data_IF_312081946028
#
_entry.id   IF_312081946028
#
_cell.length_a   1.000
_cell.length_b   1.000
_cell.length_c   1.000
_cell.angle_alpha   90.00
_cell.angle_beta   90.00
_cell.angle_gamma   90.00
#
_symmetry.space_group_name_H-M   'P 1'
#
loop_
_entity.id
_entity.type
_entity.pdbx_description
1 polymer ?
#
# COMPACT_ATOMS: atom_id res chain seq x y z
N UNK A 1 1.07 8.53 -4.63
CA UNK A 1 2.08 8.78 -5.71
C UNK A 1 1.52 9.22 -6.76
N UNK A 2 -0.51 9.63 -7.18
CA UNK A 2 -0.72 9.98 -8.49
C UNK A 2 -0.70 9.09 -9.15
N UNK A 3 -0.08 7.86 -8.81
CA UNK A 3 -0.38 6.64 -9.76
C UNK A 3 -1.28 5.19 -9.00
N UNK A 4 -1.89 4.67 -9.87
CA UNK A 4 -2.50 4.06 -9.38
C UNK A 4 -1.43 2.65 -9.54
N UNK A 5 -1.76 1.05 -8.93
CA UNK A 5 -1.06 -0.02 -9.34
C UNK A 5 -2.35 -0.90 -8.75
N UNK A 6 -2.54 -2.26 -9.38
CA UNK A 6 -3.32 -2.88 -9.00
C UNK A 6 -3.15 -3.29 -7.27
N UNK A 7 -4.47 -3.32 -6.45
CA UNK A 7 -4.32 -3.75 -5.21
C UNK A 7 -3.40 -5.17 -4.71
N UNK A 8 -3.70 -5.96 -5.67
CA UNK A 8 -2.55 -7.26 -5.86
C UNK A 8 -1.52 -6.99 -5.78
N UNK A 9 -0.75 -6.15 -5.95
CA UNK A 9 0.85 -5.79 -6.03
C UNK A 9 0.63 -5.07 -4.75
N UNK A 10 -0.30 -4.48 -4.44
CA UNK A 10 0.57 -3.55 -2.81
C UNK A 10 -0.07 -4.79 -1.78
N UNK A 11 -1.01 -5.60 -2.04
CA UNK A 11 -0.46 -6.55 -0.88
C UNK A 11 0.34 -7.70 -1.19
N UNK A 12 1.53 -8.12 -2.69
CA UNK A 12 2.26 -8.78 -2.80
C UNK A 12 3.40 -8.37 -2.16
N UNK A 13 3.65 -6.91 -2.64
CA UNK A 13 4.67 -5.94 -1.97
C UNK A 13 4.79 -6.06 0.13
N UNK A 14 3.54 -5.89 0.46
CA UNK A 14 3.50 -5.94 1.76
C UNK A 14 3.77 -7.53 2.31
N UNK A 15 3.63 -8.84 1.80
CA UNK A 15 3.66 -10.07 2.48
C UNK A 15 5.39 -10.24 2.13
N UNK A 16 5.77 -9.98 1.10
CA UNK A 16 7.25 -9.61 0.59
C UNK A 16 8.07 -8.57 1.68
N UNK A 17 7.73 -8.00 2.18
CA UNK A 17 8.24 -7.32 3.24
C UNK A 17 7.87 -7.90 4.53
N UNK A 18 7.41 -8.52 4.64
CA UNK A 18 7.11 -10.15 6.27
C UNK A 18 7.57 -10.93 5.89
N UNK A 19 7.13 -11.74 5.04
CA UNK A 19 7.73 -13.16 4.61
C UNK A 19 7.24 -13.44 3.41
N UNK A 20 8.06 -14.06 2.69
CA UNK A 20 7.60 -14.27 1.42
C UNK A 20 6.61 -15.91 0.85
N UNK A 21 6.82 -16.82 2.19
CA UNK A 21 6.03 -17.86 2.25
C UNK A 21 4.77 -17.93 2.95
N UNK A 22 4.11 -16.52 3.42
CA UNK A 22 2.75 -16.36 3.54
C UNK A 22 2.22 -16.64 2.56
N UNK A 23 1.13 -17.28 2.64
CA UNK A 23 -0.07 -17.23 1.90
C UNK A 23 -1.17 -16.36 1.76
N UNK A 24 -1.71 -15.59 0.51
CA UNK A 24 -2.04 -14.38 0.48
C UNK A 24 -3.49 -14.10 0.49
N UNK A 25 -4.24 -15.70 0.06
CA UNK A 25 -5.50 -16.09 -0.15
C UNK A 25 -5.87 -15.21 -1.25
N UNK A 26 -5.89 -14.38 -1.78
CA UNK A 26 -6.18 -13.66 -3.23
C UNK A 26 -7.22 -14.46 -4.13
N UNK A 27 -8.56 -14.03 -3.92
CA UNK A 27 -9.72 -14.55 -4.82
C UNK A 27 -10.48 -15.38 -3.68
N UNK A 28 -10.60 -15.88 -2.59
CA UNK A 28 -11.15 -16.34 -1.38
C UNK A 28 -12.59 -16.34 -1.50
N UNK A 29 -12.28 -14.86 -1.79
CA UNK A 29 -14.28 -13.98 -1.74
C UNK A 29 -14.65 -13.08 -2.61
N UNK A 30 -15.29 -13.31 -3.24
CA UNK A 30 -15.84 -12.76 -4.53
C UNK A 30 -15.97 -11.58 -4.90
N UNK A 31 -16.24 -10.17 -5.19
CA UNK A 31 -16.12 -9.31 -5.47
C UNK A 31 -17.55 -8.86 -5.19
N UNK A 32 -17.86 -7.58 -4.25
CA UNK A 32 -19.20 -7.23 -3.95
C UNK A 32 -19.83 -6.43 -4.93
N UNK A 33 -20.99 -6.59 -4.98
CA UNK A 33 -21.87 -5.71 -6.57
C UNK A 33 -21.47 -3.80 -6.47
N UNK A 34 -20.39 -3.29 -5.80
CA UNK A 34 -20.56 -2.04 -5.58
C UNK A 34 -18.55 -2.04 -5.54
N UNK A 35 -18.06 -2.88 -5.17
CA UNK A 35 -16.79 -2.79 -5.51
C UNK A 35 -15.73 -1.80 -6.14
N UNK A 36 -14.85 -1.08 -5.07
CA UNK A 36 -14.34 -0.03 -6.53
C UNK A 36 -13.26 -0.93 -6.70
N UNK A 37 -12.81 -0.85 -8.14
CA UNK A 37 -11.98 -1.54 -8.74
C UNK A 37 -10.83 -0.77 -9.46
N UNK A 38 -11.03 0.62 -9.41
CA UNK A 38 -9.76 1.92 -9.49
C UNK A 38 -10.18 2.75 -8.78
N UNK A 39 -9.01 3.24 -7.65
CA UNK A 39 -8.93 4.31 -6.34
C UNK A 39 -7.43 4.89 -7.41
N UNK A 40 -7.76 6.04 -7.96
CA UNK A 40 -6.43 6.84 -7.61
C UNK A 40 -6.49 8.34 -7.91
N UNK A 41 -5.88 9.17 -6.87
CA UNK A 41 -5.84 10.50 -7.12
C UNK A 41 -5.12 11.32 -7.50
N UNK A 42 -5.89 12.37 -8.40
CA UNK A 42 -5.53 13.04 -9.27
C UNK A 42 -4.45 14.35 -8.11
N UNK A 43 -3.60 14.53 -8.68
CA UNK A 43 -2.43 15.38 -7.48
C UNK A 43 -1.64 16.29 -8.52
N UNK A 44 -2.40 16.79 -9.64
CA UNK A 44 -1.62 17.39 -10.41
C UNK A 44 -2.09 19.32 -9.87
N UNK A 45 -3.13 19.83 -9.40
CA UNK A 45 -3.10 20.99 -8.50
C UNK A 45 -2.51 21.24 -7.62
N UNK A 46 -2.18 19.70 -6.55
CA UNK A 46 -1.83 19.93 -5.66
C UNK A 46 -0.18 19.69 -5.94
N UNK A 47 0.49 19.39 -6.33
CA UNK A 47 1.88 19.92 -6.89
C UNK A 47 2.12 21.22 -7.71
N UNK A 48 1.52 21.27 -8.81
CA UNK A 48 1.06 22.55 -8.99
C UNK A 48 1.25 23.92 -8.35
N UNK A 49 -0.02 23.82 -7.22
CA UNK A 49 0.08 24.83 -5.95
C UNK A 49 0.89 24.93 -4.66
N UNK A 50 1.71 24.20 -4.52
CA UNK A 50 3.00 23.41 -3.36
C UNK A 50 3.80 23.40 -4.01
N UNK A 51 4.24 22.78 -4.76
CA UNK A 51 5.29 22.08 -5.44
C UNK A 51 5.22 20.55 -4.92
N UNK A 52 4.29 20.14 -4.17
CA UNK A 52 4.60 18.80 -3.25
C UNK A 52 4.99 17.69 -4.57
N UNK A 53 5.20 17.02 -3.84
CA UNK A 53 5.50 15.68 -4.50
C UNK A 53 6.37 14.26 -3.79
N UNK A 54 5.73 13.41 -3.95
CA UNK A 54 5.71 12.15 -3.13
C UNK A 54 6.79 11.64 -3.28
N UNK A 55 8.24 11.50 -2.37
CA UNK A 55 9.15 11.35 -1.93
C UNK A 55 9.87 9.98 -1.44
N UNK A 56 8.82 9.36 -0.51
CA UNK A 56 8.91 7.46 -0.47
C UNK A 56 7.79 6.97 -1.21
N UNK A 57 8.99 5.83 -1.66
CA UNK A 57 8.71 4.83 -2.48
C UNK A 57 7.84 4.00 -1.59
N UNK A 58 6.52 3.71 -1.58
CA UNK A 58 5.65 2.83 -1.15
C UNK A 58 6.48 1.43 -0.47
N UNK A 59 7.24 0.79 -1.12
CA UNK A 59 7.85 -0.28 -0.35
C UNK A 59 8.77 0.45 0.69
N UNK A 60 9.49 1.23 0.68
CA UNK A 60 10.15 1.99 1.63
C UNK A 60 9.25 2.30 2.74
N UNK A 61 7.89 2.95 2.59
CA UNK A 61 7.03 3.57 3.55
C UNK A 61 6.54 1.93 4.39
N UNK A 62 6.20 0.40 3.96
CA UNK A 62 5.87 -0.38 4.39
C UNK A 62 6.85 -0.97 5.51
N UNK A 63 8.41 -0.71 4.89
CA UNK A 63 9.28 -1.77 5.61
C UNK A 63 8.95 -0.60 6.83
N UNK A 64 9.37 0.72 6.70
CA UNK A 64 9.19 1.19 7.79
C UNK A 64 8.24 1.40 8.91
N UNK A 65 7.33 0.90 8.25
CA UNK A 65 5.43 0.75 9.05
C UNK A 65 5.61 -0.61 9.81
N UNK A 66 6.24 -1.47 8.98
CA UNK A 66 6.42 -2.96 9.62
C UNK A 66 7.50 -2.60 10.90
N UNK A 67 8.55 -1.85 10.80
CA UNK A 67 9.63 -1.88 11.51
C UNK A 67 9.17 -1.12 13.40
N UNK A 68 8.50 -0.16 13.06
CA UNK A 68 7.62 0.63 13.70
C UNK A 68 6.12 -0.20 14.58
N UNK A 69 5.93 -1.12 13.50
CA UNK A 69 4.83 -1.60 14.06
C UNK A 69 5.47 -3.23 15.04
N UNK A 70 6.78 -3.59 14.98
CA UNK A 70 7.42 -4.38 15.47
C UNK A 70 7.50 -4.12 16.96
N UNK A 71 8.10 -2.72 17.02
CA UNK A 71 8.55 -1.79 18.04
C UNK A 71 7.22 -1.79 19.39
N UNK A 72 5.85 -1.95 19.00
CA UNK A 72 5.04 -1.57 19.43
C UNK A 72 4.21 -2.61 20.04
N UNK A 73 4.58 -3.44 19.38
CA UNK A 73 4.38 -5.21 19.96
C UNK A 73 4.98 -5.69 20.94
N UNK A 74 6.54 -4.89 21.42
CA UNK A 74 7.21 -5.54 22.10
C UNK A 74 6.95 -4.60 23.58
N UNK A 75 5.95 -3.22 23.58
CA UNK A 75 6.06 -3.03 24.62
C UNK A 75 4.61 -3.13 25.65
N UNK A 76 3.90 -4.32 24.45
CA UNK A 76 2.43 -4.74 25.36
C UNK A 76 2.84 -6.73 26.09
#
# INVERSE_FOLDING_TARGET
SGTARPLREYIETLRDAIDLALPLGLGKIPYGPQQVMFLQADITQLAADTGFAPRTAFADGIRATIAWAKTQKQTN
#
